data_IF_592281983060
#
_entry.id   IF_592281983060
#
_cell.length_a   1.000
_cell.length_b   1.000
_cell.length_c   1.000
_cell.angle_alpha   90.00
_cell.angle_beta   90.00
_cell.angle_gamma   90.00
#
_symmetry.space_group_name_H-M   'P 1'
#
loop_
_entity.id
_entity.type
_entity.pdbx_description
1 polymer ?
#
# COMPACT_ATOMS: atom_id res chain seq x y z
N UNK A 1 -8.02 5.59 -10.98
CA UNK A 1 -6.88 5.38 -10.25
C UNK A 1 -6.81 3.85 -9.28
N UNK A 2 -5.78 3.22 -9.07
CA UNK A 2 -5.81 1.94 -8.29
C UNK A 2 -6.18 2.17 -6.78
N UNK A 3 -6.39 1.15 -6.45
CA UNK A 3 -5.94 1.19 -4.13
C UNK A 3 -4.67 1.30 -4.00
N UNK A 4 -3.85 1.02 -5.31
CA UNK A 4 -2.14 0.77 -4.69
C UNK A 4 -2.11 2.43 -5.13
N UNK A 5 -2.14 2.82 -5.76
CA UNK A 5 -1.96 4.25 -6.44
C UNK A 5 -2.54 5.02 -5.25
N UNK A 6 -3.97 4.86 -4.54
CA UNK A 6 -4.03 6.06 -3.72
C UNK A 6 -3.59 5.69 -2.21
N UNK A 7 -2.96 4.62 -1.86
CA UNK A 7 -1.92 4.22 -0.77
C UNK A 7 -0.44 4.56 -1.21
N UNK A 8 -0.12 5.07 -2.17
CA UNK A 8 1.40 5.56 -2.40
C UNK A 8 1.33 7.11 -2.26
N UNK A 9 0.01 7.75 -2.52
CA UNK A 9 -0.21 8.87 -2.47
C UNK A 9 -0.61 9.35 -1.01
N UNK A 10 -1.47 8.83 -0.52
CA UNK A 10 -1.49 8.74 1.33
C UNK A 10 -0.25 8.33 2.09
N UNK A 11 0.57 7.80 1.60
CA UNK A 11 1.76 7.55 2.21
C UNK A 11 2.67 8.53 2.17
N UNK A 12 3.00 9.44 0.61
CA UNK A 12 3.47 10.52 0.47
C UNK A 12 3.03 12.10 1.08
N UNK A 13 1.55 11.98 1.47
CA UNK A 13 0.69 12.75 2.12
C UNK A 13 0.99 12.78 3.94
N UNK A 14 1.41 11.48 4.57
CA UNK A 14 1.38 10.69 5.80
C UNK A 14 3.07 11.38 6.06
N UNK A 15 3.89 11.26 5.16
CA UNK A 15 5.54 11.49 5.10
C UNK A 15 5.12 13.09 5.22
N UNK A 16 4.61 14.31 4.69
CA UNK A 16 4.91 15.63 4.64
C UNK A 16 4.21 16.07 5.67
N UNK A 17 3.29 15.02 6.03
CA UNK A 17 2.70 15.40 7.63
C UNK A 17 3.46 15.20 8.84
N UNK A 18 4.00 14.00 8.42
CA UNK A 18 5.05 14.27 9.90
C UNK A 18 4.16 12.89 10.57
N UNK A 19 3.12 12.02 10.23
CA UNK A 19 1.82 11.55 10.77
C UNK A 19 2.68 10.09 10.31
N UNK A 20 3.31 9.21 11.82
CA UNK A 20 4.64 8.59 11.74
C UNK A 20 3.37 7.43 12.23
N UNK A 21 2.16 7.11 12.57
CA UNK A 21 1.54 6.18 12.50
C UNK A 21 0.36 5.73 11.56
N UNK A 22 0.03 6.64 10.59
CA UNK A 22 -0.73 6.73 9.52
C UNK A 22 0.53 5.92 8.50
N UNK A 23 1.85 6.94 8.58
CA UNK A 23 2.91 6.39 7.74
C UNK A 23 3.27 4.98 8.12
N UNK A 24 3.51 4.38 8.64
CA UNK A 24 3.56 2.67 9.45
C UNK A 24 2.61 2.18 8.86
N UNK A 25 1.76 1.98 9.09
CA UNK A 25 0.63 1.38 9.05
C UNK A 25 0.27 1.28 7.22
N UNK A 26 0.43 2.28 6.65
CA UNK A 26 -0.02 2.14 5.21
C UNK A 26 1.64 1.61 4.30
N UNK A 27 3.03 1.35 5.09
CA UNK A 27 3.93 0.97 5.01
C UNK A 27 3.83 -0.45 5.07
N UNK A 28 3.17 -0.87 6.00
CA UNK A 28 2.60 -2.10 6.05
C UNK A 28 1.76 -3.05 4.89
N UNK A 29 1.15 -1.74 4.82
CA UNK A 29 0.38 -2.37 4.13
C UNK A 29 0.39 -2.60 2.30
N UNK A 30 1.36 -1.56 1.93
CA UNK A 30 2.38 -1.77 1.00
C UNK A 30 3.32 -2.93 0.73
N UNK A 31 3.49 -3.15 2.35
CA UNK A 31 4.69 -4.02 1.99
C UNK A 31 4.01 -5.77 1.62
N UNK A 32 2.91 -5.84 2.99
CA UNK A 32 1.97 -7.16 2.64
C UNK A 32 1.68 -7.48 0.73
N UNK A 33 1.36 -6.44 0.56
CA UNK A 33 0.44 -6.19 -1.35
C UNK A 33 1.57 -6.64 -1.82
N UNK A 34 3.20 -5.77 -2.06
CA UNK A 34 4.06 -6.77 -2.13
C UNK A 34 4.45 -7.72 -2.27
N UNK A 35 4.66 -8.61 -1.03
CA UNK A 35 5.15 -9.76 -0.64
C UNK A 35 4.21 -10.91 -1.84
N UNK A 36 3.46 -10.42 -1.51
CA UNK A 36 2.40 -11.43 -2.08
C UNK A 36 2.22 -11.09 -4.00
N UNK A 37 2.35 -10.43 -4.54
CA UNK A 37 2.96 -10.09 -5.62
C UNK A 37 3.75 -10.60 -6.08
N UNK A 38 5.18 -10.67 -5.45
CA UNK A 38 6.39 -11.42 -5.46
C UNK A 38 6.04 -12.76 -5.55
N UNK A 39 5.83 -13.42 -4.25
CA UNK A 39 5.27 -14.85 -4.09
C UNK A 39 4.27 -15.69 -4.91
N UNK A 40 3.17 -15.01 -5.46
CA UNK A 40 2.56 -15.64 -6.19
C UNK A 40 2.78 -15.22 -7.65
N UNK A 41 4.03 -14.36 -7.90
CA UNK A 41 4.12 -13.91 -9.53
C UNK A 41 3.23 -12.98 -10.17
N UNK A 42 1.97 -12.55 -9.56
CA UNK A 42 0.95 -11.48 -10.13
C UNK A 42 0.76 -10.04 -9.75
N UNK A 43 0.27 -9.19 -10.65
CA UNK A 43 -0.03 -7.99 -10.10
C UNK A 43 -1.78 -8.26 -9.78
N UNK A 44 -1.34 -7.57 -7.97
CA UNK A 44 -2.80 -7.91 -7.55
C UNK A 44 -3.79 -6.27 -7.87
N UNK A 45 -4.74 -7.00 -7.77
CA UNK A 45 -5.58 -5.72 -8.79
C UNK A 45 -6.65 -5.10 -7.16
N UNK A 46 -7.16 -4.22 -7.44
CA UNK A 46 -8.20 -3.98 -6.03
C UNK A 46 -9.09 -4.40 -5.28
N UNK A 47 -9.28 -5.80 -5.70
CA UNK A 47 -10.61 -6.72 -5.01
C UNK A 47 -9.48 -7.50 -4.43
N UNK A 48 -7.97 -8.13 -5.06
CA UNK A 48 -7.35 -8.83 -4.19
C UNK A 48 -6.65 -7.84 -3.53
N UNK A 49 -6.44 -6.98 -2.86
CA UNK A 49 -5.86 -6.22 -2.09
C UNK A 49 -6.66 -5.97 -0.61
N UNK A 50 -8.24 -5.98 -1.21
CA UNK A 50 -9.25 -5.98 -0.15
C UNK A 50 -9.47 -7.27 0.49
N UNK A 51 -9.51 -8.55 0.06
CA UNK A 51 -10.14 -9.55 0.19
C UNK A 51 -8.56 -10.83 0.71
#
# INVERSE_FOLDING_TARGET
MTLKNRLQDDMKTALKSKDKDRLGTIRLILAAVKQREVDERIDLDDAAIIT
#
